data_IF_210788306184
#
_entry.id   IF_210788306184
#
_cell.length_a   1.000
_cell.length_b   1.000
_cell.length_c   1.000
_cell.angle_alpha   90.00
_cell.angle_beta   90.00
_cell.angle_gamma   90.00
#
_symmetry.space_group_name_H-M   'P 1'
#
loop_
_entity.id
_entity.type
_entity.pdbx_description
1 polymer ?
#
# COMPACT_ATOMS: atom_id res chain seq x y z
N UNK A 1 2.17 10.45 -15.70
CA UNK A 1 3.16 10.49 -16.14
C UNK A 1 4.28 9.75 -15.46
N UNK A 2 4.93 8.74 -16.24
CA UNK A 2 5.80 8.01 -15.62
C UNK A 2 7.67 8.31 -15.00
N UNK A 3 7.65 8.54 -14.12
CA UNK A 3 9.52 9.67 -13.52
C UNK A 3 10.32 9.00 -14.14
N UNK A 4 10.40 7.10 -14.58
CA UNK A 4 11.86 7.28 -15.16
C UNK A 4 11.78 6.64 -16.66
N UNK A 5 10.46 7.19 -17.17
CA UNK A 5 10.16 7.87 -18.90
C UNK A 5 10.89 9.26 -19.11
N UNK A 6 10.76 9.91 -17.97
CA UNK A 6 11.18 11.64 -18.28
C UNK A 6 12.80 11.95 -17.95
N UNK A 7 13.27 12.25 -18.85
CA UNK A 7 14.15 13.12 -18.86
C UNK A 7 14.81 14.01 -17.89
N UNK A 8 15.59 14.59 -17.37
CA UNK A 8 16.10 15.21 -16.35
C UNK A 8 15.84 17.02 -16.39
N UNK A 9 15.73 17.46 -17.37
CA UNK A 9 15.08 19.00 -17.56
C UNK A 9 13.82 18.58 -17.37
N UNK A 10 13.07 17.68 -18.09
CA UNK A 10 11.35 17.75 -17.93
C UNK A 10 11.08 17.41 -16.63
N UNK A 11 12.13 16.58 -15.57
CA UNK A 11 11.47 16.65 -14.43
C UNK A 11 11.61 18.25 -13.80
N UNK A 12 12.53 19.08 -13.97
CA UNK A 12 12.76 20.78 -13.43
C UNK A 12 11.65 21.41 -13.79
N UNK A 13 11.17 20.91 -15.15
CA UNK A 13 10.00 21.92 -15.55
C UNK A 13 8.61 21.54 -14.96
N UNK A 14 8.56 20.30 -15.01
CA UNK A 14 7.12 20.22 -13.79
C UNK A 14 7.13 20.14 -12.89
N UNK A 15 8.04 19.57 -12.20
CA UNK A 15 7.90 19.28 -10.67
C UNK A 15 7.50 20.24 -9.82
N UNK A 16 7.27 21.43 -9.96
CA UNK A 16 6.56 22.83 -8.72
C UNK A 16 5.31 22.88 -9.31
N UNK A 17 4.77 21.83 -10.59
CA UNK A 17 3.25 21.75 -10.59
C UNK A 17 2.96 20.86 -10.41
N UNK A 18 3.27 19.32 -10.46
CA UNK A 18 3.22 18.19 -10.44
C UNK A 18 3.24 17.82 -8.68
N UNK A 19 2.56 16.46 -8.73
CA UNK A 19 2.56 15.77 -7.60
C UNK A 19 3.48 14.75 -7.84
N UNK A 20 4.05 14.33 -7.17
CA UNK A 20 5.23 12.97 -7.27
C UNK A 20 4.50 11.80 -6.49
N UNK A 21 4.03 10.80 -7.25
CA UNK A 21 3.41 9.50 -6.84
C UNK A 21 4.18 8.69 -6.53
N UNK A 22 4.40 8.24 -5.23
CA UNK A 22 5.07 6.63 -4.89
C UNK A 22 4.70 5.82 -4.73
N UNK A 23 4.50 4.76 -5.30
CA UNK A 23 3.69 3.43 -5.12
C UNK A 23 4.97 2.65 -4.13
N UNK A 24 4.85 2.10 -2.49
CA UNK A 24 5.57 1.61 -1.46
C UNK A 24 4.60 0.48 -1.51
N UNK A 25 5.08 -1.05 -1.53
CA UNK A 25 4.69 -2.17 -1.74
C UNK A 25 5.56 -3.19 -0.87
N UNK A 26 5.17 -4.32 -0.74
CA UNK A 26 6.11 -5.58 -0.29
C UNK A 26 6.34 -6.82 -1.01
N UNK A 27 7.11 -7.65 -0.71
CA UNK A 27 7.10 -9.27 -0.88
C UNK A 27 7.46 -9.84 -0.04
N UNK A 28 5.73 -10.57 0.47
CA UNK A 28 5.88 -11.12 1.63
C UNK A 28 4.68 -12.07 1.38
N UNK A 29 4.91 -13.33 2.03
CA UNK A 29 4.36 -14.70 2.16
C UNK A 29 2.35 -14.02 2.17
N UNK A 30 1.95 -14.48 1.11
CA UNK A 30 0.34 -14.48 1.20
C UNK A 30 -0.60 -15.74 1.55
N UNK A 31 -0.02 -16.60 2.47
CA UNK A 31 -1.03 -17.67 2.14
C UNK A 31 -0.54 -19.21 1.31
N UNK A 32 -0.92 -19.81 1.39
CA UNK A 32 -1.07 -20.72 0.66
C UNK A 32 -1.96 -20.78 -1.31
N UNK A 33 -2.24 -19.50 -1.60
CA UNK A 33 -3.16 -19.41 -2.64
C UNK A 33 -2.64 -18.38 -3.50
N UNK A 34 -2.00 -17.54 -3.19
CA UNK A 34 -1.81 -16.27 -3.69
C UNK A 34 0.00 -16.64 -3.53
N UNK A 35 0.79 -15.32 -4.62
CA UNK A 35 2.11 -15.42 -4.92
C UNK A 35 2.74 -14.61 -3.96
N UNK A 36 4.13 -14.24 -3.39
CA UNK A 36 4.38 -13.23 -2.77
C UNK A 36 4.46 -11.95 -3.07
N UNK A 37 4.05 -11.47 -4.55
CA UNK A 37 4.27 -10.42 -4.68
C UNK A 37 3.03 -9.49 -4.79
N UNK A 38 1.89 -9.97 -3.93
CA UNK A 38 0.34 -9.36 -4.07
C UNK A 38 0.56 -7.95 -3.37
N UNK A 39 1.42 -7.34 -2.93
CA UNK A 39 1.39 -5.98 -2.55
C UNK A 39 1.63 -5.11 -3.98
N UNK A 40 2.51 -5.75 -4.15
CA UNK A 40 3.63 -4.58 -5.26
C UNK A 40 2.13 -5.16 -6.92
N UNK A 41 1.52 -6.42 -7.15
CA UNK A 41 1.66 -6.55 -8.38
C UNK A 41 -0.35 -5.58 -8.59
N UNK A 42 -0.97 -5.69 -7.15
CA UNK A 42 -1.73 -4.64 -6.78
C UNK A 42 -2.02 -3.13 -6.66
N UNK A 43 -0.49 -2.57 -5.91
CA UNK A 43 0.25 -1.38 -5.80
C UNK A 43 0.10 -0.97 -7.45
N UNK A 44 1.04 -1.57 -8.22
CA UNK A 44 1.16 -1.40 -9.40
C UNK A 44 0.24 -0.33 -10.44
N UNK A 45 -0.85 -1.60 -10.11
CA UNK A 45 -2.18 -1.94 -10.86
C UNK A 45 -3.38 -0.58 -10.53
N UNK A 46 -3.46 -0.33 -9.57
CA UNK A 46 -3.88 0.66 -9.05
C UNK A 46 -3.43 2.23 -8.73
N UNK A 47 -1.89 1.91 -8.66
CA UNK A 47 -1.04 3.30 -9.13
C UNK A 47 -1.21 4.09 -11.22
N UNK A 48 -1.37 3.17 -11.53
CA UNK A 48 -1.72 2.95 -13.21
C UNK A 48 -2.90 3.35 -13.09
N UNK A 49 -3.86 2.97 -12.72
CA UNK A 49 -5.34 3.49 -12.40
C UNK A 49 -5.45 4.90 -12.23
N UNK A 50 -4.84 5.25 -11.13
CA UNK A 50 -4.88 6.52 -10.78
C UNK A 50 -4.12 7.52 -11.26
N UNK A 51 -3.14 7.12 -11.85
CA UNK A 51 -1.98 8.38 -12.58
C UNK A 51 -3.17 8.71 -13.86
N UNK A 52 -3.43 7.62 -14.67
CA UNK A 52 -3.87 7.53 -15.79
C UNK A 52 -5.19 9.15 -16.05
N UNK A 53 -5.85 9.33 -14.45
CA UNK A 53 -6.96 10.34 -14.45
C UNK A 53 -6.54 11.59 -14.06
N UNK A 54 -5.00 11.60 -14.42
CA UNK A 54 -4.23 13.16 -13.95
C UNK A 54 -3.21 13.28 -14.87
N UNK A 55 -3.31 13.39 -15.69
CA UNK A 55 -2.73 13.42 -17.36
C UNK A 55 -1.71 14.92 -16.77
N UNK A 56 -0.12 14.59 -17.18
CA UNK A 56 0.28 16.00 -16.33
C UNK A 56 0.30 16.45 -15.16
N UNK A 57 0.01 15.91 -14.25
CA UNK A 57 -0.65 16.64 -12.59
C UNK A 57 0.38 15.92 -12.23
N UNK A 58 0.02 14.02 -11.85
CA UNK A 58 0.69 13.01 -11.24
C UNK A 58 1.91 12.43 -11.87
N UNK A 59 3.02 12.31 -11.07
CA UNK A 59 4.44 11.59 -12.11
C UNK A 59 4.48 10.67 -10.84
N UNK A 60 3.86 9.40 -11.56
CA UNK A 60 3.95 8.15 -10.77
C UNK A 60 5.39 7.45 -10.57
N UNK A 61 6.26 6.93 -9.85
CA UNK A 61 7.04 6.70 -9.69
C UNK A 61 7.21 4.76 -9.59
N UNK A 62 9.08 4.08 -10.01
CA UNK A 62 8.77 3.02 -9.74
C UNK A 62 8.09 2.26 -8.50
N UNK A 63 7.59 0.58 -8.39
CA UNK A 63 6.72 0.75 -7.34
C UNK A 63 8.20 0.26 -6.33
N UNK A 64 8.72 0.96 -4.90
CA UNK A 64 9.30 0.49 -4.13
C UNK A 64 9.00 -0.87 -3.80
N UNK A 65 9.16 -1.73 -4.11
CA UNK A 65 8.56 -3.65 -4.26
C UNK A 65 9.34 -4.20 -2.83
N UNK A 66 10.19 -3.40 -1.98
CA UNK A 66 10.84 -3.68 -0.97
C UNK A 66 10.22 -3.09 0.32
N UNK A 67 9.58 -3.74 1.44
CA UNK A 67 8.93 -3.51 2.45
C UNK A 67 9.74 -3.57 3.70
N UNK A 68 9.05 -3.34 4.85
CA UNK A 68 9.46 -3.49 6.25
C UNK A 68 8.42 -4.84 6.24
N UNK A 69 8.50 -5.65 6.34
CA UNK A 69 8.07 -7.32 6.46
C UNK A 69 8.65 -8.14 7.53
N UNK A 70 9.36 -7.84 8.51
CA UNK A 70 9.88 -8.38 9.61
C UNK A 70 9.12 -9.37 10.18
N UNK A 71 7.80 -9.12 10.31
CA UNK A 71 6.64 -9.90 10.94
C UNK A 71 6.24 -11.20 9.87
N UNK A 72 6.32 -11.31 8.86
CA UNK A 72 6.42 -12.20 7.85
C UNK A 72 7.51 -13.23 7.24
N UNK A 73 9.10 -12.94 8.10
CA UNK A 73 10.17 -13.93 8.19
C UNK A 73 9.81 -15.33 8.21
N UNK A 74 8.66 -15.26 9.40
CA UNK A 74 8.53 -17.12 9.81
C UNK A 74 8.21 -17.70 8.36
N UNK A 75 7.64 -17.31 7.46
CA UNK A 75 7.26 -17.49 5.98
C UNK A 75 8.44 -17.58 5.01
N UNK A 76 9.20 -18.88 4.75
CA UNK A 76 9.49 -18.71 3.06
C UNK A 76 8.94 -17.85 1.76
N UNK A 77 9.90 -16.88 1.20
CA UNK A 77 9.86 -16.18 0.05
C UNK A 77 9.36 -14.76 0.64
N UNK A 78 9.54 -14.34 1.61
CA UNK A 78 8.99 -13.15 2.32
C UNK A 78 10.38 -12.28 2.26
N UNK A 79 10.39 -11.32 1.36
CA UNK A 79 12.13 -10.10 1.12
C UNK A 79 11.76 -9.04 2.47
N UNK A 80 12.36 -8.97 3.61
CA UNK A 80 12.29 -7.70 4.09
C UNK A 80 13.27 -6.77 4.21
N UNK A 81 13.50 -5.62 4.30
CA UNK A 81 14.27 -4.79 5.00
C UNK A 81 13.88 -4.10 6.32
N UNK A 82 14.96 -4.03 6.93
CA UNK A 82 14.75 -3.80 8.38
C UNK A 82 14.41 -1.95 8.37
N UNK A 83 13.48 -1.84 9.65
CA UNK A 83 12.84 -0.87 9.80
C UNK A 83 13.20 1.06 9.20
N UNK A 84 14.14 0.82 10.26
CA UNK A 84 15.81 2.08 10.39
C UNK A 84 16.11 2.57 8.96
N UNK A 85 16.32 1.31 7.85
CA UNK A 85 16.66 1.21 6.47
C UNK A 85 15.62 1.66 5.23
N UNK A 86 14.26 1.23 6.00
CA UNK A 86 13.09 1.60 4.89
C UNK A 86 12.79 2.92 5.29
N UNK A 87 13.04 3.30 6.92
CA UNK A 87 12.63 5.10 7.33
C UNK A 87 13.77 6.20 6.42
N UNK A 88 15.42 5.20 6.61
CA UNK A 88 16.11 5.90 5.57
C UNK A 88 15.91 6.32 4.22
N UNK A 89 15.32 5.24 3.31
CA UNK A 89 15.21 5.31 1.72
C UNK A 89 13.97 5.68 1.95
N UNK A 90 13.31 6.37 2.31
CA UNK A 90 12.36 6.96 2.45
C UNK A 90 12.36 8.61 2.33
N UNK A 91 13.32 8.88 3.63
CA UNK A 91 13.69 9.98 3.95
C UNK A 91 14.50 10.86 2.05
N UNK A 92 15.57 9.88 1.82
CA UNK A 92 16.52 9.86 0.83
C UNK A 92 15.15 10.09 -0.41
N UNK A 93 14.22 9.46 -0.86
CA UNK A 93 13.07 9.57 -1.63
C UNK A 93 12.91 10.93 -1.66
N UNK A 94 12.26 11.16 -0.34
CA UNK A 94 11.81 12.65 -0.22
C UNK A 94 12.83 13.75 -0.77
N UNK A 95 14.15 14.13 -0.03
CA UNK A 95 15.13 14.94 -0.46
C UNK A 95 14.96 14.53 -2.22
N UNK A 96 15.15 13.16 -2.81
CA UNK A 96 15.30 13.84 -4.03
C UNK A 96 13.97 14.21 -4.89
N UNK A 97 12.89 14.37 -4.04
CA UNK A 97 12.03 14.88 -4.61
C UNK A 97 11.88 16.45 -4.39
N UNK A 98 11.96 17.30 -2.97
CA UNK A 98 12.40 18.42 -2.99
C UNK A 98 13.56 18.90 -4.23
N UNK A 99 14.59 18.05 -4.17
CA UNK A 99 15.84 18.64 -4.92
C UNK A 99 15.13 19.26 -6.27
N UNK A 100 14.48 18.19 -6.95
CA UNK A 100 13.90 17.98 -8.31
C UNK A 100 12.67 19.17 -8.56
N UNK A 101 12.60 19.94 -7.36
CA UNK A 101 11.23 20.79 -7.51
C UNK A 101 10.20 20.20 -6.78
N UNK A 102 9.99 19.26 -6.25
CA UNK A 102 8.51 19.14 -6.23
C UNK A 102 8.16 19.44 -5.07
N UNK A 103 6.92 20.06 -4.85
CA UNK A 103 5.98 20.77 -3.44
C UNK A 103 5.03 20.00 -2.99
N UNK A 104 4.49 18.93 -3.76
CA UNK A 104 3.47 17.66 -3.10
C UNK A 104 4.23 16.19 -3.59
N UNK A 105 3.76 15.62 -2.77
CA UNK A 105 4.78 14.17 -3.09
C UNK A 105 3.69 12.69 -2.16
N UNK A 106 2.77 11.76 -2.64
CA UNK A 106 1.94 10.74 -1.76
C UNK A 106 2.69 9.63 -1.84
N UNK A 107 2.66 9.18 -0.99
CA UNK A 107 3.28 7.78 -0.43
C UNK A 107 2.38 6.82 -0.66
N UNK A 108 1.95 5.88 -1.65
CA UNK A 108 0.81 5.29 -1.80
C UNK A 108 1.29 4.33 -1.26
N UNK A 109 0.81 4.26 -0.16
CA UNK A 109 0.84 2.43 0.80
C UNK A 109 -0.14 1.23 0.18
N UNK A 110 0.43 0.77 -0.19
CA UNK A 110 0.21 -1.04 -0.58
C UNK A 110 0.48 -2.23 0.93
N UNK A 111 0.99 -2.04 1.39
CA UNK A 111 1.41 -2.92 2.79
C UNK A 111 1.43 -2.46 3.87
N UNK A 112 0.82 -3.01 5.13
CA UNK A 112 0.67 -2.78 6.37
C UNK A 112 1.79 -2.27 6.96
N UNK A 113 2.56 -3.77 7.05
CA UNK A 113 3.92 -3.10 7.68
C UNK A 113 4.76 -1.97 7.27
N UNK A 114 4.47 -1.16 6.06
CA UNK A 114 4.92 -0.32 6.01
C UNK A 114 4.34 1.29 6.35
N UNK A 115 3.23 0.88 6.82
CA UNK A 115 2.24 2.38 7.77
C UNK A 115 3.24 3.01 8.53
N UNK A 116 3.83 2.26 9.51
CA UNK A 116 4.52 2.76 10.90
C UNK A 116 5.55 3.51 10.59
N UNK A 117 6.77 2.37 9.86
CA UNK A 117 8.26 3.05 9.37
C UNK A 117 7.44 4.15 7.95
N UNK A 118 6.83 4.42 7.58
CA UNK A 118 6.71 5.49 6.33
C UNK A 118 6.12 6.44 7.27
N UNK A 119 5.03 6.60 7.69
CA UNK A 119 4.56 7.99 8.61
C UNK A 119 5.94 8.53 9.78
N UNK A 120 6.68 7.64 10.04
CA UNK A 120 7.97 8.28 10.48
C UNK A 120 9.19 8.41 10.04
N UNK A 121 9.42 8.23 8.98
CA UNK A 121 9.89 8.92 7.89
C UNK A 121 9.70 10.32 7.69
N UNK A 122 8.04 10.44 6.93
CA UNK A 122 7.37 11.70 6.84
C UNK A 122 7.39 12.50 7.94
N UNK A 123 7.38 12.44 9.24
CA UNK A 123 7.69 13.43 10.12
C UNK A 123 9.24 13.67 10.50
N UNK A 124 10.46 12.50 10.58
CA UNK A 124 11.62 12.91 10.49
C UNK A 124 12.25 14.11 9.44
N UNK A 125 11.93 13.59 8.64
CA UNK A 125 11.84 14.51 7.09
C UNK A 125 11.59 15.81 7.35
N UNK A 126 10.15 16.25 7.59
CA UNK A 126 9.48 17.40 7.91
C UNK A 126 10.22 18.57 8.89
N UNK A 127 10.34 17.82 9.82
CA UNK A 127 11.57 17.99 11.15
C UNK A 127 12.68 18.34 11.05
N UNK A 128 13.30 17.40 10.38
CA UNK A 128 14.69 17.30 10.24
C UNK A 128 15.85 18.07 9.25
N UNK A 129 14.75 18.55 8.10
CA UNK A 129 15.15 19.29 6.82
C UNK A 129 14.47 20.33 6.66
N UNK A 130 14.94 21.39 7.03
CA UNK A 130 14.67 22.85 6.04
C UNK A 130 14.22 22.76 4.83
N UNK A 131 14.96 22.42 4.16
CA UNK A 131 14.21 22.30 2.61
C UNK A 131 12.69 21.63 2.28
N UNK A 132 12.40 20.68 3.84
CA UNK A 132 10.98 19.92 3.36
C UNK A 132 9.59 21.27 4.39
N UNK A 133 10.05 22.70 4.58
CA UNK A 133 9.06 23.15 4.80
C UNK A 133 8.50 23.99 3.66
N UNK A 134 7.02 23.99 3.87
CA UNK A 134 5.95 24.17 3.53
C UNK A 134 6.02 23.16 2.05
N UNK A 135 6.45 21.92 2.32
CA UNK A 135 6.56 20.59 0.92
C UNK A 135 5.24 19.57 1.81
N UNK A 136 4.27 19.38 1.34
CA UNK A 136 3.08 18.12 1.53
C UNK A 136 3.71 17.20 1.04
N UNK A 137 3.85 15.98 2.27
CA UNK A 137 4.35 14.65 2.27
C UNK A 137 3.04 14.28 2.90
N UNK A 138 2.47 13.04 2.39
CA UNK A 138 1.37 12.32 2.53
C UNK A 138 1.82 10.94 2.33
N UNK A 139 1.31 10.57 3.69
CA UNK A 139 1.01 8.57 3.62
C UNK A 139 -0.40 8.16 3.33
N UNK A 140 -0.72 7.36 1.51
CA UNK A 140 -2.07 7.25 2.12
C UNK A 140 -2.45 5.75 1.75
N UNK A 141 -2.74 4.75 2.48
CA UNK A 141 -2.77 3.87 2.43
C UNK A 141 -4.15 3.12 1.91
N UNK A 142 -3.86 2.39 0.98
CA UNK A 142 -5.15 2.46 0.01
C UNK A 142 -6.30 2.03 0.49
N UNK A 143 -6.69 0.88 0.76
CA UNK A 143 -7.37 0.29 1.88
C UNK A 143 -8.26 1.16 2.92
N UNK A 144 -7.56 2.09 3.69
CA UNK A 144 -7.44 3.11 4.39
C UNK A 144 -8.58 4.24 3.63
N UNK A 145 -8.14 4.92 3.03
CA UNK A 145 -8.15 6.23 2.07
C UNK A 145 -9.89 6.23 0.96
N UNK A 146 -9.65 4.34 1.05
CA UNK A 146 -10.79 3.55 0.24
C UNK A 146 -12.19 3.48 1.16
N UNK A 147 -11.46 3.41 2.45
CA UNK A 147 -13.07 2.82 3.52
C UNK A 147 -13.45 1.55 2.88
N UNK A 148 -12.54 0.68 2.53
CA UNK A 148 -12.82 -0.53 2.36
C UNK A 148 -13.72 -1.76 2.97
N UNK A 149 -12.80 -1.43 4.33
CA UNK A 149 -14.31 -1.83 5.55
C UNK A 149 -15.38 -1.75 5.20
N UNK A 150 -16.09 -0.63 4.93
CA UNK A 150 -17.67 -0.31 4.77
C UNK A 150 -18.34 -0.66 3.59
N UNK A 151 -17.47 -1.90 2.98
CA UNK A 151 -18.10 -2.16 1.68
C UNK A 151 -18.99 -3.81 2.14
N UNK A 152 -20.44 -3.74 2.14
CA UNK A 152 -21.34 -4.43 2.65
C UNK A 152 -21.19 -5.76 1.58
N UNK A 153 -20.56 -6.23 0.28
CA UNK A 153 -21.03 -7.21 -0.34
C UNK A 153 -19.66 -7.81 0.01
N UNK A 154 -18.71 -7.81 0.96
CA UNK A 154 -17.65 -8.24 1.86
C UNK A 154 -18.12 -9.00 2.55
N UNK A 155 -17.50 -11.09 2.72
CA UNK A 155 -17.96 -11.50 3.44
C UNK A 155 -16.73 -11.50 4.76
N UNK A 156 -15.98 -11.58 4.27
CA UNK A 156 -14.75 -11.18 5.52
C UNK A 156 -15.14 -9.86 6.66
N UNK A 157 -14.63 -9.98 7.91
CA UNK A 157 -15.06 -9.18 8.78
C UNK A 157 -14.70 -7.77 8.07
N UNK A 158 -13.23 -8.17 7.63
CA UNK A 158 -12.82 -6.62 7.65
C UNK A 158 -11.53 -7.11 6.21
N UNK A 159 -10.69 -6.35 6.10
CA UNK A 159 -9.71 -5.85 5.53
C UNK A 159 -8.25 -6.58 6.33
N UNK A 160 -8.03 -7.76 5.94
CA UNK A 160 -6.53 -7.85 6.66
C UNK A 160 -5.47 -8.58 5.88
N UNK A 161 -5.30 -9.53 5.75
CA UNK A 161 -4.05 -10.10 5.03
C UNK A 161 -4.16 -11.38 4.29
N UNK A 162 -3.53 -11.40 3.07
CA UNK A 162 -4.35 -12.46 1.94
C UNK A 162 -5.90 -12.87 1.96
N UNK A 163 -6.69 -12.07 2.55
CA UNK A 163 -8.38 -11.63 2.57
C UNK A 163 -8.71 -11.75 1.70
N UNK A 164 -10.28 -12.03 1.80
CA UNK A 164 -11.20 -12.10 0.22
C UNK A 164 -11.25 -10.94 -0.70
N UNK A 165 -10.18 -9.45 0.31
CA UNK A 165 -10.17 -8.02 -0.66
C UNK A 165 -9.18 -8.38 -1.85
N UNK A 166 -7.90 -9.10 -1.54
CA UNK A 166 -6.70 -9.07 -1.99
C UNK A 166 -6.75 -10.39 -2.94
N UNK A 167 -7.27 -11.26 -2.30
CA UNK A 167 -7.60 -12.47 -3.23
C UNK A 167 -8.21 -12.20 -4.56
N UNK A 168 -9.55 -11.43 -4.02
CA UNK A 168 -10.30 -11.08 -5.32
C UNK A 168 -9.98 -10.33 -6.48
N UNK A 169 -8.94 -9.28 -6.02
CA UNK A 169 -8.56 -8.23 -6.85
C UNK A 169 -7.03 -9.08 -7.56
N UNK A 170 -6.12 -10.10 -7.25
CA UNK A 170 -5.54 -10.83 -7.66
C UNK A 170 -6.22 -11.92 -8.48
N UNK A 171 -7.65 -12.28 -8.35
CA UNK A 171 -8.05 -13.29 -9.38
C UNK A 171 -8.63 -12.11 -10.42
N UNK A 172 -8.59 -11.03 -10.52
CA UNK A 172 -8.95 -10.13 -12.06
C UNK A 172 -7.38 -9.72 -12.70
N UNK A 173 -6.55 -9.36 -11.74
CA UNK A 173 -5.28 -9.16 -12.19
C UNK A 173 -4.25 -9.94 -12.96
N UNK A 174 -4.54 -11.74 -11.93
CA UNK A 174 -3.39 -12.56 -12.24
C UNK A 174 -4.08 -13.84 -11.70
N UNK A 175 -4.97 -14.30 -12.42
CA UNK A 175 -5.78 -15.11 -12.22
C UNK A 175 -5.19 -16.55 -12.30
N UNK A 176 -3.99 -16.76 -13.12
CA UNK A 176 -3.16 -17.26 -13.42
C UNK A 176 -2.08 -17.99 -12.35
N UNK A 177 -2.12 -17.04 -11.27
CA UNK A 177 -1.26 -16.76 -10.05
C UNK A 177 -2.10 -17.61 -9.12
N UNK A 178 -3.19 -17.44 -8.68
CA UNK A 178 -4.40 -17.61 -7.56
C UNK A 178 -4.85 -19.38 -7.86
N UNK A 179 -4.39 -19.96 -6.68
CA UNK A 179 -5.02 -21.35 -6.51
C UNK A 179 -5.88 -21.21 -6.01
N UNK A 180 -7.29 -20.96 -6.10
CA UNK A 180 -8.56 -20.72 -5.00
C UNK A 180 -9.23 -22.50 -4.22
N UNK A 181 -8.51 -23.54 -4.70
CA UNK A 181 -8.61 -24.58 -3.88
C UNK A 181 -7.72 -24.28 -2.29
N UNK A 182 -7.18 -23.53 -2.50
CA UNK A 182 -5.63 -23.91 -1.60
C UNK A 182 -6.07 -22.42 -0.61
N UNK A 183 -7.29 -21.53 -1.18
CA UNK A 183 -7.73 -20.06 -0.28
C UNK A 183 -8.34 -20.51 1.15
N UNK A 184 -8.16 -20.39 2.08
CA UNK A 184 -8.21 -21.24 3.36
C UNK A 184 -7.40 -20.09 3.78
N UNK A 185 -8.42 -20.01 5.55
CA UNK A 185 -6.90 -19.32 6.82
C UNK A 185 -7.91 -19.70 7.57
N UNK A 186 -6.29 -19.51 9.07
CA UNK A 186 -6.91 -20.34 10.01
C UNK A 186 -6.19 -19.16 11.20
N UNK A 187 -6.75 -18.06 11.02
CA UNK A 187 -6.26 -17.14 12.28
C UNK A 187 -6.74 -17.35 13.54
N UNK A 188 -5.58 -17.16 14.32
CA UNK A 188 -5.23 -17.00 15.94
C UNK A 188 -6.01 -15.79 16.72
N UNK A 189 -6.94 -15.41 16.36
CA UNK A 189 -7.48 -14.60 16.82
C UNK A 189 -7.76 -14.03 18.57
N UNK A 190 -7.19 -12.90 19.09
CA UNK A 190 -7.86 -11.99 20.44
C UNK A 190 -8.85 -11.61 20.03
N UNK A 191 -9.87 -12.29 20.84
CA UNK A 191 -11.23 -11.77 20.83
C UNK A 191 -11.42 -10.57 21.74
N UNK A 192 -10.94 -9.27 21.72
CA UNK A 192 -11.20 -8.49 22.73
C UNK A 192 -11.72 -7.07 22.30
N UNK A 193 -12.82 -6.40 22.82
CA UNK A 193 -13.18 -4.97 22.78
C UNK A 193 -12.27 -3.63 22.13
N UNK A 194 -10.84 -4.11 22.46
CA UNK A 194 -9.66 -3.11 21.91
C UNK A 194 -9.07 -3.74 21.02
N UNK A 195 -8.57 -4.76 20.51
CA UNK A 195 -7.91 -5.00 18.99
C UNK A 195 -9.10 -5.69 18.14
N UNK A 196 -9.13 -5.14 16.95
CA UNK A 196 -9.80 -5.50 15.82
C UNK A 196 -8.61 -6.20 14.79
N UNK A 197 -9.03 -6.88 13.65
CA UNK A 197 -8.39 -7.53 12.85
C UNK A 197 -8.55 -6.35 11.50
N UNK A 198 -9.55 -5.20 11.80
CA UNK A 198 -9.66 -3.71 11.41
C UNK A 198 -8.68 -2.93 12.26
N UNK A 199 -7.17 -2.51 11.10
CA UNK A 199 -6.27 -1.73 11.62
C UNK A 199 -6.89 -0.31 11.85
N UNK A 200 -7.77 -0.19 11.55
CA UNK A 200 -8.33 1.20 11.53
C UNK A 200 -9.56 1.42 12.64
N UNK A 201 -9.63 0.58 13.44
CA UNK A 201 -10.81 -0.09 14.43
C UNK A 201 -9.80 -0.17 15.90
N UNK A 202 -8.70 -0.82 15.36
CA UNK A 202 -7.67 -1.15 17.06
C UNK A 202 -7.50 0.15 17.80
N UNK A 203 -7.64 -0.24 18.98
CA UNK A 203 -7.38 1.02 20.24
C UNK A 203 -5.80 0.44 20.63
N UNK A 204 -6.09 -0.97 20.84
CA UNK A 204 -4.82 -1.36 21.79
C UNK A 204 -3.76 -1.80 20.80
N UNK A 205 -2.33 -1.55 20.31
CA UNK A 205 -1.45 -1.90 19.52
C UNK A 205 -1.15 -3.19 20.17
N UNK A 206 -1.23 -4.17 19.44
CA UNK A 206 -0.32 -5.51 19.86
C UNK A 206 0.44 -6.34 18.96
N UNK A 207 1.97 -6.48 18.65
CA UNK A 207 2.80 -6.83 17.81
C UNK A 207 2.62 -8.65 18.00
N UNK A 208 2.72 -9.07 17.12
CA UNK A 208 3.10 -10.17 16.33
C UNK A 208 3.68 -10.73 15.67
N UNK A 209 4.81 -11.57 15.48
CA UNK A 209 4.66 -12.18 13.74
C UNK A 209 2.90 -12.98 13.52
N UNK A 210 3.53 -12.96 11.78
CA UNK A 210 2.57 -13.71 11.44
C UNK A 210 2.27 -15.32 12.13
N UNK A 211 2.93 -16.11 12.05
CA UNK A 211 3.16 -16.97 12.52
C UNK A 211 2.45 -17.40 13.86
N UNK A 212 2.76 -16.27 14.83
CA UNK A 212 1.95 -16.10 16.10
C UNK A 212 0.19 -16.18 15.57
N UNK A 213 0.12 -15.25 14.53
CA UNK A 213 -0.82 -14.63 14.23
C UNK A 213 -1.93 -15.69 13.39
N UNK A 214 -1.47 -16.47 12.63
CA UNK A 214 -2.34 -17.53 11.24
C UNK A 214 -1.27 -18.59 11.25
N UNK A 215 -1.93 -19.89 10.97
CA UNK A 215 -0.98 -21.30 10.87
C UNK A 215 -0.78 -20.80 9.65
N UNK A 216 -1.96 -20.21 8.33
CA UNK A 216 -2.05 -20.61 6.79
C UNK A 216 -0.91 -19.35 6.56
N UNK A 217 -0.58 -18.34 6.92
CA UNK A 217 -0.28 -17.52 6.84
C UNK A 217 -1.21 -16.18 5.82
N UNK A 218 -2.69 -16.63 5.74
CA UNK A 218 -3.65 -15.85 5.56
C UNK A 218 -4.83 -15.04 6.53
N UNK A 219 -5.19 -14.18 6.87
CA UNK A 219 -6.14 -13.94 7.60
C UNK A 219 -7.55 -13.22 7.13
N UNK A 220 -8.66 -13.66 7.47
CA UNK A 220 -9.70 -13.53 6.95
C UNK A 220 -10.48 -14.61 6.17
N UNK A 221 -11.47 -13.76 5.02
CA UNK A 221 -12.40 -15.28 4.60
C UNK A 221 -11.79 -15.48 3.05
N UNK A 222 -10.52 -15.81 2.32
CA UNK A 222 -10.27 -15.51 1.23
C UNK A 222 -10.88 -16.79 0.47
N UNK A 223 -11.93 -17.69 0.85
CA UNK A 223 -12.14 -18.81 0.05
C UNK A 223 -13.75 -17.84 -0.39
N UNK A 224 -14.25 -16.77 -0.01
CA UNK A 224 -15.53 -16.09 -0.42
C UNK A 224 -14.82 -14.82 -2.13
N UNK A 225 -13.38 -14.95 -2.19
CA UNK A 225 -13.12 -14.12 -3.40
C UNK A 225 -13.79 -14.40 -4.38
N UNK A 226 -13.87 -13.24 -5.77
CA UNK A 226 -14.04 -13.91 -6.59
C UNK A 226 -13.44 -12.32 -7.96
N UNK A 227 -13.48 -12.76 -9.15
CA UNK A 227 -12.63 -11.67 -10.01
C UNK A 227 -13.58 -10.49 -10.11
N UNK A 228 -14.82 -10.84 -9.82
CA UNK A 228 -16.05 -9.49 -10.09
C UNK A 228 -15.90 -8.70 -8.83
N UNK A 229 -15.79 -9.54 -7.84
CA UNK A 229 -14.92 -8.20 -6.73
C UNK A 229 -14.16 -7.84 -6.75
N UNK A 230 -13.29 -8.23 -7.28
CA UNK A 230 -11.55 -7.77 -7.60
C UNK A 230 -11.63 -6.89 -8.56
N UNK A 231 -12.46 -6.86 -9.98
CA UNK A 231 -12.65 -5.52 -10.71
C UNK A 231 -13.30 -4.47 -9.85
N UNK A 232 -14.19 -4.68 -8.97
CA UNK A 232 -15.30 -3.76 -8.14
C UNK A 232 -14.53 -3.29 -7.09
N UNK A 233 -13.89 -3.55 -6.64
CA UNK A 233 -12.61 -3.40 -5.24
C UNK A 233 -11.61 -2.48 -6.16
N UNK A 234 -10.68 -2.72 -7.39
CA UNK A 234 -9.82 -2.11 -7.79
C UNK A 234 -10.63 -0.53 -8.63
N UNK A 235 -11.98 -0.70 -9.27
CA UNK A 235 -12.83 0.26 -9.45
C UNK A 235 -12.94 1.55 -8.45
N UNK A 236 -12.97 1.24 -7.05
CA UNK A 236 -13.72 1.58 -5.86
C UNK A 236 -12.31 2.44 -4.84
N UNK A 237 -11.79 1.63 -5.00
CA UNK A 237 -10.30 2.05 -4.80
C UNK A 237 -9.86 3.32 -5.53
N UNK A 238 -9.51 3.32 -7.24
CA UNK A 238 -9.40 4.33 -8.18
C UNK A 238 -10.40 5.36 -7.71
N UNK A 239 -11.57 5.63 -7.63
CA UNK A 239 -12.32 6.51 -7.47
C UNK A 239 -12.01 7.30 -6.01
N UNK A 240 -11.80 6.45 -4.71
CA UNK A 240 -11.97 7.29 -3.73
C UNK A 240 -10.22 7.71 -3.59
N UNK A 241 -9.53 7.16 -3.73
CA UNK A 241 -8.14 7.70 -4.01
C UNK A 241 -7.90 8.55 -5.10
N UNK A 242 -8.66 8.40 -5.95
CA UNK A 242 -8.44 9.67 -6.80
C UNK A 242 -9.32 11.06 -6.18
N UNK A 243 -10.76 10.93 -5.68
CA UNK A 243 -10.95 12.17 -4.63
C UNK A 243 -10.19 12.68 -3.86
N UNK A 244 -9.46 12.07 -3.02
CA UNK A 244 -8.05 12.22 -2.54
C UNK A 244 -7.15 12.86 -2.91
N UNK A 245 -6.74 12.59 -4.30
CA UNK A 245 -5.86 13.20 -4.94
C UNK A 245 -6.14 14.66 -5.59
N UNK A 246 -7.46 14.69 -5.85
CA UNK A 246 -8.00 16.05 -6.24
C UNK A 246 -7.94 17.17 -5.32
N UNK A 247 -8.42 16.90 -4.27
CA UNK A 247 -8.38 17.72 -3.08
C UNK A 247 -6.38 17.88 -3.06
N UNK A 248 -6.15 16.97 -2.55
CA UNK A 248 -4.46 17.40 -2.38
C UNK A 248 -3.80 18.07 -3.56
N UNK A 249 -4.14 17.73 -4.73
CA UNK A 249 -3.62 18.71 -5.85
C UNK A 249 -4.25 20.45 -5.77
N UNK A 250 -5.29 20.67 -4.72
CA UNK A 250 -5.59 22.45 -4.28
C UNK A 250 -4.65 22.26 -2.96
N UNK A 251 -4.19 21.44 -2.70
CA UNK A 251 -3.76 22.41 -1.14
C UNK A 251 -2.67 23.26 -1.54
#
# INVERSE_FOLDING_TARGET
MKWEQLKWPEHKKIAPRSIAFAPIAAIEQHGHHLPVAVDTAIGNELASRIERRFPKKLVQLPTLWIGSSHHHLDFPGTMSIQSETYIKVLTDMMDCFVRAGYRKAIFFNCHGGNHLPASEALYRFHMDNPRARGVHYVLATYWITSELNNLKYMKTPAVSHACEYETSMMLTLHRDLVDMKKARSKTRFVKSKYISLDYAKTVVTMVRTFKEATETGSMGRPEFATADKGRKLLDHVTNRVSEFVREFAGW
#
